data_IF_590184986559
#
_entry.id   IF_590184986559
#
_cell.length_a   1.000
_cell.length_b   1.000
_cell.length_c   1.000
_cell.angle_alpha   90.00
_cell.angle_beta   90.00
_cell.angle_gamma   90.00
#
_symmetry.space_group_name_H-M   'P 1'
#
loop_
_entity.id
_entity.type
_entity.pdbx_description
1 polymer ?
#
# COMPACT_ATOMS: atom_id res chain seq x y z
N UNK A 1 7.13 -10.67 7.45
CA UNK A 1 6.70 -11.32 6.31
C UNK A 1 5.87 -12.44 7.19
N UNK A 2 4.42 -12.93 7.02
CA UNK A 2 4.22 -14.66 7.17
C UNK A 2 5.39 -15.18 6.31
N UNK A 3 5.91 -16.03 6.73
CA UNK A 3 6.81 -17.19 5.95
C UNK A 3 6.10 -18.05 5.29
N UNK A 4 6.67 -17.73 3.87
CA UNK A 4 5.78 -19.01 3.03
C UNK A 4 4.55 -18.78 1.99
N UNK A 5 4.39 -17.66 2.13
CA UNK A 5 3.17 -17.18 1.40
C UNK A 5 3.79 -15.99 0.24
N UNK A 6 3.31 -16.30 -0.90
CA UNK A 6 3.09 -15.72 -2.34
C UNK A 6 2.81 -14.61 -2.06
N UNK A 7 3.36 -13.42 -2.53
CA UNK A 7 2.40 -12.23 -2.54
C UNK A 7 2.27 -11.63 -3.63
N UNK A 8 0.46 -11.77 -4.22
CA UNK A 8 0.37 -11.04 -5.17
C UNK A 8 0.05 -9.33 -4.96
N UNK A 9 0.84 -8.85 -6.32
CA UNK A 9 1.02 -7.57 -6.67
C UNK A 9 -0.08 -6.53 -6.90
N UNK A 10 -0.95 -5.70 -5.98
CA UNK A 10 -1.39 -4.78 -6.01
C UNK A 10 -1.53 -3.52 -7.22
N UNK A 11 -0.36 -2.83 -7.07
CA UNK A 11 0.23 -1.52 -7.13
C UNK A 11 1.46 -1.62 -7.18
N UNK A 12 2.43 -0.90 -8.37
CA UNK A 12 3.89 -0.95 -8.27
C UNK A 12 3.88 0.62 -8.94
N UNK A 13 4.04 1.60 -8.63
CA UNK A 13 4.07 2.92 -9.09
C UNK A 13 5.89 3.19 -8.02
N UNK A 14 7.02 4.06 -9.51
CA UNK A 14 7.95 4.10 -8.62
C UNK A 14 8.31 4.47 -6.94
N UNK A 15 7.19 5.32 -6.35
CA UNK A 15 7.44 5.46 -5.02
C UNK A 15 6.83 4.78 -4.22
N UNK A 16 5.39 4.08 -4.56
CA UNK A 16 4.89 3.06 -3.44
C UNK A 16 4.74 2.40 -4.16
N UNK A 17 4.68 0.86 -3.66
CA UNK A 17 4.21 -0.32 -4.29
C UNK A 17 3.43 -1.15 -2.84
N UNK A 18 2.35 -2.14 -3.38
CA UNK A 18 1.49 -2.60 -2.31
C UNK A 18 1.32 -4.34 -2.77
N UNK A 19 1.90 -5.25 -1.91
CA UNK A 19 0.93 -6.60 -2.15
C UNK A 19 0.04 -6.82 -1.27
N UNK A 20 -0.72 -8.09 -1.61
CA UNK A 20 -1.50 -8.85 -0.81
C UNK A 20 -1.17 -9.97 -0.46
N UNK A 21 -1.43 -10.47 0.97
CA UNK A 21 -1.25 -12.19 1.09
C UNK A 21 -1.97 -12.68 1.11
N UNK A 22 -2.94 -14.01 0.23
CA UNK A 22 -3.98 -14.83 1.29
C UNK A 22 -3.43 -15.67 2.46
N UNK A 23 -4.36 -15.50 3.65
CA UNK A 23 -4.35 -16.39 4.76
C UNK A 23 -5.29 -17.14 4.69
N UNK A 24 -5.84 -17.59 3.78
CA UNK A 24 -7.09 -18.72 3.67
C UNK A 24 -8.56 -18.03 4.14
N UNK A 25 -8.31 -17.57 5.72
CA UNK A 25 -9.67 -16.30 5.85
C UNK A 25 -9.62 -15.48 5.70
N UNK A 26 -8.67 -14.33 5.24
CA UNK A 26 -8.67 -13.42 4.83
C UNK A 26 -7.81 -12.89 4.39
N UNK A 27 -7.43 -11.95 3.50
CA UNK A 27 -6.10 -10.97 2.71
C UNK A 27 -5.42 -10.37 3.82
N UNK A 28 -4.20 -10.11 4.04
CA UNK A 28 -3.54 -9.15 4.27
C UNK A 28 -3.17 -8.18 3.34
N UNK A 29 -2.93 -7.14 3.24
CA UNK A 29 -2.29 -6.45 2.44
C UNK A 29 -1.13 -5.35 3.48
N UNK A 30 0.12 -4.97 2.08
CA UNK A 30 1.17 -3.68 3.01
C UNK A 30 1.36 -2.72 2.09
N UNK A 31 1.50 -1.95 1.60
CA UNK A 31 2.01 -1.16 1.14
C UNK A 31 3.63 -0.68 1.97
N UNK A 32 3.96 -0.34 0.78
CA UNK A 32 5.72 -0.08 0.62
C UNK A 32 5.94 1.26 0.42
N UNK A 33 6.53 1.94 1.01
CA UNK A 33 7.19 3.54 -0.09
C UNK A 33 8.60 3.42 0.35
N UNK A 34 9.01 3.88 -0.92
CA UNK A 34 10.55 3.44 -1.33
C UNK A 34 11.34 2.36 -1.08
N UNK A 35 10.89 1.38 -0.77
CA UNK A 35 11.22 -0.12 0.26
C UNK A 35 10.85 -0.22 1.64
N UNK A 36 10.38 0.30 2.19
CA UNK A 36 10.17 0.59 3.72
C UNK A 36 8.79 0.21 3.99
N UNK A 37 8.12 -0.79 4.38
CA UNK A 37 6.87 -0.98 4.97
C UNK A 37 6.04 -0.05 6.08
N UNK A 38 5.40 1.31 4.85
CA UNK A 38 4.53 2.24 5.63
C UNK A 38 3.44 1.64 6.14
N UNK A 39 2.68 1.14 5.64
CA UNK A 39 1.48 0.34 6.02
C UNK A 39 0.89 -0.38 5.92
N UNK A 40 0.04 -2.00 6.89
CA UNK A 40 -0.43 -2.76 6.84
C UNK A 40 -1.98 -2.89 6.88
N UNK A 41 -2.67 -3.64 6.41
CA UNK A 41 -3.97 -3.54 7.08
C UNK A 41 -5.03 -4.94 6.36
N UNK A 42 -5.88 -5.65 6.41
CA UNK A 42 -6.85 -6.50 5.45
C UNK A 42 -8.04 -6.41 5.27
N UNK A 43 -8.22 -7.30 4.04
CA UNK A 43 -9.69 -6.65 3.84
C UNK A 43 -10.09 -9.01 3.46
N UNK A 44 -11.79 -9.11 3.05
CA UNK A 44 -12.16 -10.27 3.42
C UNK A 44 -12.11 -10.45 1.73
N UNK A 45 -11.16 -10.31 0.69
CA UNK A 45 -11.17 -10.49 -0.57
C UNK A 45 -9.82 -10.06 -1.12
N UNK A 46 -9.15 -10.53 -1.97
CA UNK A 46 -8.09 -9.51 -3.11
C UNK A 46 -8.54 -8.34 -3.63
N UNK A 47 -9.98 -8.43 -3.94
CA UNK A 47 -10.35 -7.21 -4.88
C UNK A 47 -11.05 -6.17 -3.78
N UNK A 48 -11.22 -6.79 -2.22
CA UNK A 48 -11.69 -5.66 -1.55
C UNK A 48 -9.92 -4.97 -0.95
N UNK A 49 -8.58 -5.93 -1.14
CA UNK A 49 -7.66 -5.48 -0.65
C UNK A 49 -6.90 -4.47 -1.58
N UNK A 50 -7.57 -5.08 -3.16
CA UNK A 50 -7.06 -3.71 -4.60
C UNK A 50 -7.70 -2.15 -3.82
N UNK A 51 -8.85 -2.13 -3.47
CA UNK A 51 -9.87 -1.06 -3.57
C UNK A 51 -9.38 -0.36 -2.01
N UNK A 52 -8.97 -1.11 -1.04
CA UNK A 52 -8.47 -0.53 0.13
C UNK A 52 -7.41 0.38 0.12
N UNK A 53 -6.48 -0.68 -0.57
CA UNK A 53 -5.00 0.14 -1.11
C UNK A 53 -4.93 1.29 -2.01
N UNK A 54 -5.84 1.28 -2.83
CA UNK A 54 -6.19 2.54 -3.91
C UNK A 54 -6.37 3.62 -2.84
N UNK A 55 -7.62 3.31 -1.91
CA UNK A 55 -7.92 4.48 -1.09
C UNK A 55 -6.81 5.48 -0.50
N UNK A 56 -5.95 4.11 0.29
CA UNK A 56 -4.80 4.58 1.56
C UNK A 56 -3.80 5.48 0.19
N UNK A 57 -3.81 4.95 -0.82
CA UNK A 57 -2.60 5.74 -1.68
C UNK A 57 -3.12 7.11 -2.27
N UNK A 58 -4.24 6.92 -2.40
CA UNK A 58 -4.66 8.60 -2.76
C UNK A 58 -4.54 9.45 -1.74
N UNK A 59 -5.15 8.84 -0.35
CA UNK A 59 -4.72 9.91 0.51
C UNK A 59 -3.38 9.87 0.81
N UNK A 60 -2.11 9.02 0.79
CA UNK A 60 -0.67 9.74 0.39
C UNK A 60 0.05 9.96 -0.37
N UNK A 61 -0.63 10.13 -1.87
CA UNK A 61 -0.39 10.88 -2.87
C UNK A 61 -0.84 12.22 -3.08
N UNK A 62 -2.30 12.53 -2.22
CA UNK A 62 -2.33 13.90 -1.45
C UNK A 62 -1.46 14.70 -0.87
N UNK A 63 -1.32 13.93 0.32
CA UNK A 63 -0.52 14.33 1.52
C UNK A 63 1.10 14.86 0.65
N UNK A 64 2.11 14.31 0.03
CA UNK A 64 3.04 13.87 -0.35
C UNK A 64 2.66 15.09 -1.26
N UNK A 65 1.78 15.37 -2.45
CA UNK A 65 1.77 16.46 -3.00
C UNK A 65 1.78 18.17 -2.39
N UNK A 66 1.33 17.76 -1.12
CA UNK A 66 1.18 19.26 0.11
C UNK A 66 2.42 19.35 0.26
N UNK A 67 3.79 18.41 0.75
CA UNK A 67 4.53 18.53 1.26
C UNK A 67 5.47 19.31 0.45
N UNK A 68 5.62 18.55 -1.19
CA UNK A 68 6.08 19.27 -2.00
C UNK A 68 6.09 20.32 -2.14
N UNK A 69 4.67 21.06 -2.30
CA UNK A 69 4.45 22.48 -2.54
C UNK A 69 4.95 23.12 -1.10
N UNK A 70 4.88 22.91 -0.25
CA UNK A 70 5.27 23.76 1.34
C UNK A 70 7.17 23.91 1.11
N UNK A 71 7.74 22.64 0.88
CA UNK A 71 9.29 22.71 0.83
C UNK A 71 9.87 24.34 -0.30
N UNK A 72 9.20 24.79 -1.29
CA UNK A 72 9.29 25.72 -2.45
C UNK A 72 9.20 26.78 -1.84
N UNK A 73 8.69 27.29 -0.50
CA UNK A 73 8.49 28.82 0.10
C UNK A 73 10.02 28.91 2.02
N UNK A 74 10.45 28.80 1.05
CA UNK A 74 12.03 28.91 2.66
C UNK A 74 13.46 28.82 1.53
#
# INVERSE_FOLDING_TARGET
>A
MPEGLEPVPLIENGRYSAYAYDLDFMWRWVITRDGEEIQDGCAISLESSKQSVQHVLAFFGHVDGQIMSNKQTT
#
